data_IF_867520558076
#
_entry.id   IF_867520558076
#
_cell.length_a   1.000
_cell.length_b   1.000
_cell.length_c   1.000
_cell.angle_alpha   90.00
_cell.angle_beta   90.00
_cell.angle_gamma   90.00
#
_symmetry.space_group_name_H-M   'P 1'
#
loop_
_entity.id
_entity.type
_entity.pdbx_description
1 polymer ?
#
# COMPACT_ATOMS: atom_id res chain seq x y z
N UNK A 1 -12.46 9.16 6.64
CA UNK A 1 -13.55 9.22 6.52
C UNK A 1 -14.01 10.43 6.60
N UNK A 2 -13.87 11.47 7.21
CA UNK A 2 -14.35 12.74 7.61
C UNK A 2 -14.46 13.22 6.48
N UNK A 3 -12.41 13.35 5.55
CA UNK A 3 -12.57 14.26 4.46
C UNK A 3 -13.29 13.81 3.05
N UNK A 4 -13.72 12.41 3.34
CA UNK A 4 -14.29 12.11 2.24
C UNK A 4 -15.55 12.01 1.92
N UNK A 5 -16.28 12.22 3.14
CA UNK A 5 -17.77 12.75 2.99
C UNK A 5 -18.07 14.57 3.03
N UNK A 6 -17.21 14.78 3.31
CA UNK A 6 -17.09 16.12 3.36
C UNK A 6 -16.81 16.69 1.89
N UNK A 7 -15.68 16.10 1.40
CA UNK A 7 -15.65 15.80 -0.30
C UNK A 7 -17.07 15.67 -1.21
N UNK A 8 -17.68 14.73 -0.99
CA UNK A 8 -18.85 14.07 -1.18
C UNK A 8 -19.84 15.33 -1.25
N UNK A 9 -19.97 15.90 -0.04
CA UNK A 9 -20.74 17.18 0.38
C UNK A 9 -20.69 17.90 -0.75
N UNK A 10 -19.68 18.87 -0.77
CA UNK A 10 -18.59 19.81 -1.83
C UNK A 10 -19.08 19.38 -3.52
N UNK A 11 -18.78 18.18 -4.13
CA UNK A 11 -19.29 17.79 -5.54
C UNK A 11 -20.68 17.79 -5.16
N UNK A 12 -21.85 17.37 -4.51
CA UNK A 12 -22.89 17.35 -4.86
C UNK A 12 -23.29 19.13 -4.38
N UNK A 13 -22.75 19.94 -3.89
CA UNK A 13 -22.86 21.47 -4.01
C UNK A 13 -22.37 21.91 -5.56
N UNK A 14 -21.87 21.07 -6.48
CA UNK A 14 -21.29 21.40 -7.74
C UNK A 14 -19.77 22.36 -7.34
N UNK A 15 -19.01 21.77 -6.37
CA UNK A 15 -17.72 22.64 -6.43
C UNK A 15 -16.60 21.17 -6.69
N UNK A 16 -15.89 22.31 -7.37
CA UNK A 16 -14.87 21.37 -7.99
C UNK A 16 -13.64 20.65 -6.94
N UNK A 17 -13.57 19.53 -6.42
CA UNK A 17 -12.53 18.62 -5.27
C UNK A 17 -11.83 17.90 -6.27
N UNK A 18 -10.66 18.49 -6.01
CA UNK A 18 -9.23 17.53 -6.39
C UNK A 18 -9.05 16.21 -5.48
N UNK A 19 -9.41 15.05 -5.71
CA UNK A 19 -9.16 13.81 -5.71
C UNK A 19 -8.24 13.38 -4.60
N UNK A 20 -7.02 13.97 -3.61
CA UNK A 20 -5.51 13.88 -3.47
C UNK A 20 -5.48 13.02 -2.02
N UNK A 21 -7.09 12.77 -1.89
CA UNK A 21 -7.52 11.19 -0.44
C UNK A 21 -7.19 9.93 -0.89
N UNK A 22 -7.92 9.72 -2.27
CA UNK A 22 -8.17 8.20 -2.79
C UNK A 22 -6.95 7.39 -3.17
N UNK A 23 -6.79 6.17 -2.32
CA UNK A 23 -5.73 5.56 -3.03
C UNK A 23 -5.86 4.33 -3.98
N UNK A 24 -6.76 4.77 -4.90
CA UNK A 24 -7.09 3.72 -6.31
C UNK A 24 -6.02 3.70 -7.20
N UNK A 25 -5.49 3.07 -7.73
CA UNK A 25 -4.92 3.10 -9.32
C UNK A 25 -5.83 3.07 -10.63
N UNK A 26 -5.66 4.68 -11.21
CA UNK A 26 -6.14 4.88 -11.94
C UNK A 26 -6.46 4.34 -13.19
N UNK A 27 -5.36 3.26 -13.62
CA UNK A 27 -4.94 2.38 -15.02
C UNK A 27 -5.70 1.05 -14.92
N UNK A 28 -5.85 1.30 -16.42
CA UNK A 28 -7.36 -0.19 -17.12
C UNK A 28 -6.48 -1.46 -16.31
N UNK A 29 -7.32 -2.40 -16.12
CA UNK A 29 -6.74 -3.85 -15.92
C UNK A 29 -6.22 -4.28 -17.24
N UNK A 30 -4.89 -4.77 -17.36
CA UNK A 30 -4.52 -5.73 -18.95
C UNK A 30 -5.22 -6.49 -19.25
N UNK A 31 -5.64 -6.39 -20.88
CA UNK A 31 -6.70 -7.34 -21.40
C UNK A 31 -6.94 -7.93 -21.39
N UNK A 32 -5.64 -8.67 -21.38
CA UNK A 32 -5.37 -10.66 -21.29
C UNK A 32 -5.91 -10.80 -20.49
N UNK A 33 -5.86 -10.22 -18.79
CA UNK A 33 -6.68 -10.56 -17.57
C UNK A 33 -7.79 -10.23 -17.53
N UNK A 34 -8.27 -9.38 -17.95
CA UNK A 34 -9.74 -9.15 -18.45
C UNK A 34 -10.39 -10.04 -19.24
N UNK A 35 -9.85 -10.62 -19.82
CA UNK A 35 -10.68 -11.78 -21.12
C UNK A 35 -10.39 -13.00 -20.21
N UNK A 36 -9.39 -13.26 -19.17
CA UNK A 36 -9.30 -14.08 -18.51
C UNK A 36 -10.70 -14.48 -17.74
N UNK A 37 -11.08 -13.15 -17.46
CA UNK A 37 -12.17 -13.20 -16.24
C UNK A 37 -13.22 -13.07 -17.33
N UNK A 38 -13.83 -12.91 -18.31
CA UNK A 38 -14.89 -13.20 -19.07
C UNK A 38 -15.04 -14.21 -19.65
N UNK A 39 -13.84 -15.04 -19.74
CA UNK A 39 -14.02 -16.48 -20.28
C UNK A 39 -14.19 -17.34 -19.31
N UNK A 40 -13.91 -17.19 -18.03
CA UNK A 40 -14.41 -17.84 -16.98
C UNK A 40 -15.60 -17.47 -15.94
N UNK A 41 -16.31 -16.31 -16.53
CA UNK A 41 -17.65 -15.88 -16.09
C UNK A 41 -18.65 -16.79 -15.86
N UNK A 42 -18.47 -18.02 -16.15
CA UNK A 42 -19.49 -18.75 -16.22
C UNK A 42 -19.48 -19.67 -15.07
N UNK A 43 -18.53 -19.92 -14.39
CA UNK A 43 -18.11 -20.79 -13.01
C UNK A 43 -18.59 -20.22 -12.42
N UNK A 44 -19.52 -21.16 -11.04
CA UNK A 44 -19.89 -21.18 -10.18
C UNK A 44 -20.33 -21.74 -9.02
N UNK A 45 -18.93 -22.77 -9.12
CA UNK A 45 -18.54 -23.80 -8.10
C UNK A 45 -17.68 -23.36 -7.20
N UNK A 46 -18.18 -23.81 -5.96
CA UNK A 46 -17.45 -23.20 -4.79
C UNK A 46 -15.61 -23.86 -4.84
N UNK A 47 -14.83 -23.15 -4.64
CA UNK A 47 -13.37 -23.42 -5.05
C UNK A 47 -12.63 -23.90 -3.29
N UNK A 48 -12.21 -25.01 -3.09
CA UNK A 48 -11.01 -24.95 -1.83
C UNK A 48 -10.62 -23.74 -1.29
N UNK A 49 -10.89 -23.85 0.24
CA UNK A 49 -10.80 -22.60 1.17
C UNK A 49 -9.99 -21.93 0.76
N UNK A 50 -8.78 -22.95 1.07
CA UNK A 50 -7.29 -22.38 0.66
C UNK A 50 -7.48 -21.30 -0.94
N UNK A 51 -8.49 -21.66 -1.87
CA UNK A 51 -8.48 -21.20 -3.49
C UNK A 51 -7.74 -22.07 -4.26
N UNK A 52 -7.77 -21.39 -5.14
CA UNK A 52 -7.33 -22.81 -6.47
C UNK A 52 -5.67 -22.86 -6.45
N UNK A 53 -5.70 -24.32 -6.84
CA UNK A 53 -4.41 -24.68 -6.55
C UNK A 53 -3.33 -24.28 -7.50
N UNK A 54 -3.91 -24.22 -8.67
CA UNK A 54 -2.94 -23.46 -9.99
C UNK A 54 -2.33 -22.15 -9.45
N UNK A 55 -3.81 -21.49 -9.28
CA UNK A 55 -3.44 -20.09 -8.75
C UNK A 55 -2.30 -19.84 -7.92
N UNK A 56 -2.64 -20.80 -6.44
CA UNK A 56 -1.39 -21.02 -5.45
C UNK A 56 -0.14 -20.99 -5.94
N UNK A 57 -0.05 -22.20 -7.24
CA UNK A 57 0.92 -22.49 -7.53
C UNK A 57 1.60 -21.05 -8.51
N UNK A 58 0.73 -20.54 -9.24
CA UNK A 58 1.56 -19.49 -10.35
C UNK A 58 1.94 -18.21 -8.97
N UNK A 59 1.19 -18.04 -7.93
CA UNK A 59 1.72 -17.05 -6.93
C UNK A 59 2.96 -17.69 -6.47
N UNK A 60 2.96 -18.73 -5.88
CA UNK A 60 4.68 -19.43 -5.13
C UNK A 60 5.91 -18.81 -6.18
N UNK A 61 5.41 -19.51 -7.40
CA UNK A 61 6.44 -19.41 -8.40
C UNK A 61 6.90 -17.58 -8.61
N UNK A 62 6.03 -16.56 -8.79
CA UNK A 62 6.10 -15.19 -8.85
C UNK A 62 6.60 -14.99 -7.36
N UNK A 63 6.45 -14.88 -6.27
CA UNK A 63 7.00 -15.26 -5.03
C UNK A 63 8.48 -15.50 -4.73
N UNK A 64 8.61 -16.94 -5.28
CA UNK A 64 10.43 -17.37 -5.18
C UNK A 64 10.47 -16.66 -6.56
N UNK A 65 10.64 -16.60 -7.77
CA UNK A 65 10.90 -16.07 -8.23
C UNK A 65 11.84 -14.21 -7.91
N UNK A 66 10.54 -13.75 -7.46
CA UNK A 66 11.06 -12.62 -6.79
C UNK A 66 11.78 -12.32 -5.08
N UNK A 67 11.93 -13.26 -4.27
CA UNK A 67 12.40 -13.41 -3.05
C UNK A 67 13.82 -14.02 -3.04
N UNK A 68 14.09 -14.94 -3.96
CA UNK A 68 14.79 -16.21 -3.51
C UNK A 68 14.54 -17.29 -2.49
N UNK A 69 13.21 -17.06 -2.06
CA UNK A 69 13.07 -18.01 -1.13
C UNK A 69 11.66 -19.10 -1.95
N UNK A 70 11.37 -20.01 -0.83
CA UNK A 70 10.56 -20.87 -1.24
C UNK A 70 9.46 -20.24 -0.25
N UNK A 71 8.64 -20.04 -0.88
CA UNK A 71 6.95 -20.00 -0.54
C UNK A 71 5.97 -21.23 -1.33
N UNK A 72 5.92 -22.39 -0.90
CA UNK A 72 5.62 -23.70 -1.65
C UNK A 72 4.20 -23.20 -1.53
N UNK A 73 2.51 -24.00 -2.64
CA UNK A 73 1.93 -23.28 -2.75
C UNK A 73 0.78 -24.06 -2.32
N UNK A 74 1.40 -25.40 -0.92
CA UNK A 74 0.90 -25.33 0.31
C UNK A 74 0.51 -24.38 1.39
N UNK A 75 1.72 -23.41 1.47
CA UNK A 75 1.23 -22.12 2.31
C UNK A 75 0.79 -21.38 1.92
N UNK A 76 0.31 -21.33 0.34
CA UNK A 76 -0.23 -19.66 -0.07
C UNK A 76 -1.92 -20.13 -0.09
N UNK A 77 -2.40 -18.83 0.81
CA UNK A 77 -3.87 -18.42 1.42
C UNK A 77 -4.68 -17.75 0.07
N UNK A 78 -5.61 -17.66 -0.40
CA UNK A 78 -6.17 -16.96 -1.39
C UNK A 78 -7.17 -16.11 -0.25
N UNK A 79 -7.02 -15.03 -0.46
CA UNK A 79 -8.19 -14.06 0.21
C UNK A 79 -9.41 -12.98 -1.08
N UNK A 80 -10.38 -12.67 -0.09
CA UNK A 80 -10.65 -11.04 -0.85
C UNK A 80 -10.07 -10.11 -0.96
N UNK A 81 -8.72 -9.98 -1.24
CA UNK A 81 -7.80 -8.70 -1.27
C UNK A 81 -6.88 -9.09 -0.14
N UNK A 82 -5.56 -8.60 0.11
CA UNK A 82 -4.61 -8.37 1.23
C UNK A 82 -5.42 -7.49 2.24
N UNK A 83 -6.45 -6.68 2.45
CA UNK A 83 -6.81 -6.60 3.58
C UNK A 83 -7.52 -7.67 4.50
N UNK A 84 -8.20 -8.39 3.96
CA UNK A 84 -8.86 -9.75 4.25
C UNK A 84 -7.24 -10.96 4.95
N UNK A 85 -6.69 -10.73 4.17
CA UNK A 85 -5.52 -11.55 5.01
C UNK A 85 -5.10 -10.99 6.09
N UNK A 86 -4.49 -10.04 6.29
CA UNK A 86 -4.10 -9.48 7.75
C UNK A 86 -5.14 -9.11 8.56
N UNK A 87 -6.26 -8.95 8.23
CA UNK A 87 -7.29 -8.85 9.07
C UNK A 87 -7.14 -10.71 10.28
N UNK A 88 -7.09 -11.49 8.81
CA UNK A 88 -7.04 -13.00 9.62
C UNK A 88 -6.10 -13.85 10.07
N UNK A 89 -5.29 -12.59 10.13
CA UNK A 89 -3.73 -12.53 10.59
C UNK A 89 -3.88 -12.03 11.92
N UNK A 90 -4.10 -11.03 12.24
CA UNK A 90 -4.51 -10.68 13.30
C UNK A 90 -5.58 -10.95 14.43
N UNK A 91 -6.77 -11.54 14.10
CA UNK A 91 -7.61 -12.75 14.55
C UNK A 91 -7.51 -14.23 15.20
N UNK A 92 -6.04 -14.16 14.25
CA UNK A 92 -5.23 -15.41 14.37
C UNK A 92 -4.16 -15.32 15.59
N UNK A 93 -3.68 -14.24 15.50
CA UNK A 93 -2.36 -14.29 16.43
C UNK A 93 -2.60 -13.55 17.86
N UNK A 94 -2.11 -13.88 18.65
CA UNK A 94 -2.77 -13.53 20.29
C UNK A 94 -0.99 -13.05 20.67
N UNK A 95 -1.10 -11.82 21.21
CA UNK A 95 0.25 -11.00 21.04
C UNK A 95 -0.20 -9.61 20.66
N UNK A 96 0.89 -8.82 20.71
CA UNK A 96 1.20 -7.42 20.51
C UNK A 96 1.95 -7.08 19.08
N UNK A 97 1.13 -5.75 18.86
CA UNK A 97 1.65 -5.43 16.68
C UNK A 97 2.48 -4.21 17.04
N UNK A 98 3.86 -4.13 16.12
CA UNK A 98 4.63 -3.15 16.57
C UNK A 98 4.31 -2.34 15.16
N UNK A 99 3.77 -1.23 15.42
CA UNK A 99 3.33 -0.40 13.20
C UNK A 99 4.28 0.32 13.65
N UNK A 100 5.44 1.10 12.22
CA UNK A 100 5.94 1.94 12.17
C UNK A 100 4.64 3.04 11.64
N UNK A 101 4.99 4.46 12.37
CA UNK A 101 4.56 5.62 11.99
C UNK A 101 5.29 6.67 10.65
N UNK A 102 5.17 6.44 9.65
CA UNK A 102 3.50 6.33 9.06
C UNK A 102 3.16 4.76 8.64
N UNK A 103 1.99 4.22 9.14
CA UNK A 103 1.45 3.15 8.75
C UNK A 103 0.03 3.46 8.18
N UNK A 104 -0.63 2.18 7.24
CA UNK A 104 -1.16 2.37 6.52
C UNK A 104 -2.84 2.25 8.05
N UNK A 105 -3.86 3.08 7.17
CA UNK A 105 -5.15 3.26 8.09
C UNK A 105 -5.68 2.14 8.67
N UNK A 106 -5.64 0.96 8.56
CA UNK A 106 -6.50 -0.26 8.64
C UNK A 106 -5.44 -1.01 9.67
N UNK A 107 -4.47 -0.70 9.97
CA UNK A 107 -3.41 -1.68 10.42
C UNK A 107 -3.66 -1.61 11.75
N UNK A 108 -3.80 -0.76 12.55
CA UNK A 108 -4.31 -0.60 14.23
C UNK A 108 -6.04 -0.94 14.05
N UNK A 109 -7.12 -0.56 13.67
CA UNK A 109 -8.32 -1.06 13.90
C UNK A 109 -8.42 -2.60 13.41
N UNK A 110 -7.58 -3.01 12.86
CA UNK A 110 -7.73 -4.52 12.83
C UNK A 110 -7.02 -4.93 13.40
N UNK A 111 -5.95 -4.77 13.98
CA UNK A 111 -5.26 -5.41 15.74
C UNK A 111 -6.08 -5.19 16.75
N UNK A 112 -6.74 -4.36 16.85
CA UNK A 112 -8.03 -3.98 17.80
C UNK A 112 -9.02 -4.83 17.53
N UNK A 113 -9.66 -5.54 16.39
CA UNK A 113 -10.52 -6.80 15.97
C UNK A 113 -10.10 -8.04 16.22
N UNK A 114 -8.52 -8.04 15.95
CA UNK A 114 -7.83 -8.93 17.08
C UNK A 114 -7.99 -9.33 18.20
N UNK A 115 -8.05 -8.47 18.97
CA UNK A 115 -7.75 -7.82 20.64
C UNK A 115 -6.34 -7.54 20.68
N UNK A 116 -5.39 -7.32 20.08
CA UNK A 116 -3.90 -7.35 20.00
C UNK A 116 -3.80 -6.10 20.13
N UNK A 117 -2.45 -5.53 21.16
CA UNK A 117 -2.34 -4.35 21.57
C UNK A 117 -0.99 -3.83 20.30
N UNK A 118 -1.76 -2.53 20.12
CA UNK A 118 -0.79 -1.64 19.16
C UNK A 118 0.32 -0.93 19.56
N UNK A 119 1.19 -0.95 19.39
CA UNK A 119 2.39 0.05 19.68
C UNK A 119 3.09 0.88 18.44
N UNK A 120 2.80 1.89 18.26
CA UNK A 120 3.35 2.88 17.27
C UNK A 120 4.85 2.76 17.64
N UNK A 121 5.58 2.76 16.31
CA UNK A 121 7.16 3.38 16.11
C UNK A 121 7.02 4.00 15.62
N UNK A 122 7.46 5.53 16.23
CA UNK A 122 7.38 6.88 15.07
C UNK A 122 8.76 7.09 14.72
N UNK A 123 8.44 7.50 12.76
CA UNK A 123 9.46 7.65 12.48
C UNK A 123 9.60 9.05 11.93
N UNK A 124 10.61 8.88 10.63
CA UNK A 124 11.36 10.30 10.42
C UNK A 124 11.19 10.47 9.22
N UNK A 125 11.10 11.01 8.08
CA UNK A 125 11.99 11.61 7.07
C UNK A 125 13.15 11.64 6.68
N UNK A 126 13.66 12.14 7.74
CA UNK A 126 15.22 11.56 7.87
C UNK A 126 16.10 10.14 7.65
N UNK A 127 15.34 9.27 7.80
CA UNK A 127 15.40 7.51 7.74
C UNK A 127 14.16 7.42 7.21
N UNK A 128 14.22 7.57 5.91
CA UNK A 128 13.07 7.65 5.04
C UNK A 128 11.95 6.76 5.62
N UNK A 129 11.17 7.29 6.55
CA UNK A 129 10.00 6.75 6.70
C UNK A 129 9.72 5.61 7.67
N UNK A 130 11.23 4.81 7.96
CA UNK A 130 11.14 3.55 8.27
C UNK A 130 12.17 3.44 9.45
N UNK A 131 11.97 3.01 10.29
CA UNK A 131 12.43 2.73 11.77
C UNK A 131 14.07 2.42 11.51
N UNK A 132 15.05 3.03 11.87
CA UNK A 132 16.47 2.18 12.23
C UNK A 132 16.39 0.73 13.14
N UNK A 133 17.14 0.17 12.70
CA UNK A 133 17.14 -0.93 13.67
C UNK A 133 17.38 -0.76 15.44
N UNK A 134 18.09 0.39 15.56
CA UNK A 134 18.50 0.69 16.90
C UNK A 134 17.08 1.13 17.54
N UNK A 135 16.11 1.88 17.16
CA UNK A 135 14.75 1.96 17.04
C UNK A 135 13.86 1.15 17.30
N UNK A 136 13.64 0.09 16.34
CA UNK A 136 13.02 -1.19 16.53
C UNK A 136 13.61 -2.23 17.30
N UNK A 137 14.77 -2.41 18.03
CA UNK A 137 15.18 -3.19 19.10
C UNK A 137 14.82 -2.34 20.23
N UNK A 138 15.27 -0.87 20.31
CA UNK A 138 14.49 -0.13 21.18
C UNK A 138 12.75 -0.39 21.73
N UNK A 139 12.47 -0.70 20.35
CA UNK A 139 10.68 -0.48 20.63
C UNK A 139 10.23 -1.49 21.01
N UNK A 140 11.15 -2.82 21.01
CA UNK A 140 11.08 -4.36 21.36
C UNK A 140 11.17 -4.47 22.98
N UNK A 141 12.65 -4.68 23.00
CA UNK A 141 12.71 -4.20 24.75
C UNK A 141 11.40 -3.52 25.27
N UNK A 142 11.10 -2.03 24.89
CA UNK A 142 9.89 -1.50 26.29
C UNK A 142 8.88 -1.89 25.83
N UNK A 143 8.65 -2.95 24.98
CA UNK A 143 7.30 -3.53 24.69
C UNK A 143 6.99 -4.71 25.58
N UNK A 144 8.15 -5.39 25.54
CA UNK A 144 8.54 -6.38 26.29
C UNK A 144 9.52 -7.96 25.73
N UNK A 145 10.80 -8.09 25.53
CA UNK A 145 11.50 -9.11 24.47
C UNK A 145 10.82 -10.75 24.84
N UNK A 146 10.36 -10.93 26.08
CA UNK A 146 9.40 -12.34 25.72
C UNK A 146 7.86 -12.52 25.35
N UNK A 147 7.48 -11.47 24.49
CA UNK A 147 5.90 -11.31 24.10
C UNK A 147 6.19 -11.79 22.76
N UNK A 148 5.13 -12.11 22.63
CA UNK A 148 4.65 -12.57 20.52
C UNK A 148 4.61 -11.40 20.51
N UNK A 149 5.02 -10.96 19.57
CA UNK A 149 5.13 -9.79 18.52
C UNK A 149 5.18 -9.74 17.12
N UNK A 150 4.15 -9.00 16.92
CA UNK A 150 4.19 -8.85 14.70
C UNK A 150 4.72 -7.43 14.99
N UNK A 151 5.39 -7.72 13.73
CA UNK A 151 6.24 -5.86 13.67
C UNK A 151 5.89 -5.85 11.79
N UNK A 152 4.81 -5.06 11.60
CA UNK A 152 4.37 -4.59 10.51
C UNK A 152 5.26 -3.62 9.56
N UNK A 153 5.63 -4.57 8.51
CA UNK A 153 6.50 -3.82 7.32
C UNK A 153 5.73 -3.79 5.92
N UNK A 154 5.60 -2.46 5.27
CA UNK A 154 5.06 -1.86 4.00
C UNK A 154 6.12 -1.38 3.50
N UNK A 155 6.09 -1.58 2.20
CA UNK A 155 7.11 -1.38 1.60
C UNK A 155 7.48 -1.82 -0.20
N UNK A 156 6.86 -0.92 -1.11
CA UNK A 156 6.52 0.69 -0.60
C UNK A 156 5.42 1.14 0.16
N UNK A 157 5.54 2.29 0.84
CA UNK A 157 4.73 2.28 2.13
C UNK A 157 3.44 2.96 1.74
N UNK A 158 2.32 2.92 2.29
CA UNK A 158 1.23 3.92 2.23
C UNK A 158 0.84 4.52 3.82
N UNK A 159 1.02 5.55 3.88
CA UNK A 159 0.95 7.20 2.65
C UNK A 159 2.75 7.51 2.25
N UNK A 160 3.36 6.90 2.79
CA UNK A 160 4.53 7.91 2.52
C UNK A 160 5.34 7.55 0.60
N UNK A 161 5.17 6.69 0.08
CA UNK A 161 5.40 6.38 -0.98
C UNK A 161 7.22 5.95 -1.18
N UNK A 162 7.70 5.76 0.24
CA UNK A 162 9.06 5.52 0.43
C UNK A 162 9.28 3.83 0.18
N UNK A 163 10.39 3.65 0.03
CA UNK A 163 11.11 2.40 0.15
C UNK A 163 12.32 2.41 0.69
N UNK A 164 11.85 0.88 1.97
CA UNK A 164 12.89 0.47 2.66
C UNK A 164 14.06 0.19 2.05
N UNK A 165 15.25 0.91 2.56
CA UNK A 165 16.26 0.42 2.09
C UNK A 165 17.94 -0.44 3.34
N UNK A 166 16.64 -0.54 4.54
CA UNK A 166 17.55 -1.40 5.62
C UNK A 166 17.32 -2.66 6.24
N UNK A 167 16.32 -3.24 5.39
CA UNK A 167 15.54 -4.33 5.36
C UNK A 167 16.76 -5.36 5.98
N UNK A 168 18.27 -5.53 5.70
CA UNK A 168 18.72 -6.37 6.63
C UNK A 168 19.27 -6.15 8.12
N UNK A 169 19.30 -5.22 8.23
CA UNK A 169 19.66 -4.53 9.57
C UNK A 169 18.20 -5.17 10.26
N UNK A 170 17.34 -4.39 9.90
CA UNK A 170 15.47 -4.08 10.74
C UNK A 170 15.28 -6.30 10.46
N UNK A 171 16.15 -7.42 9.49
CA UNK A 171 15.93 -8.71 9.68
C UNK A 171 16.37 -9.36 10.95
N UNK A 172 17.75 -8.78 10.70
CA UNK A 172 19.31 -8.72 12.02
C UNK A 172 18.35 -8.80 13.21
N UNK A 173 17.53 -7.70 13.54
CA UNK A 173 16.76 -7.03 14.77
C UNK A 173 15.68 -8.41 15.27
N UNK A 174 14.51 -8.75 14.02
CA UNK A 174 13.55 -9.14 13.98
C UNK A 174 13.81 -10.91 14.59
N UNK A 175 15.15 -11.24 13.60
CA UNK A 175 15.55 -12.69 14.07
C UNK A 175 16.14 -13.25 15.69
N UNK A 176 16.77 -11.58 16.16
CA UNK A 176 17.55 -11.38 17.34
C UNK A 176 16.19 -11.95 18.01
N UNK A 177 15.10 -11.48 17.98
CA UNK A 177 14.30 -11.06 18.81
C UNK A 177 12.46 -12.62 18.65
N UNK A 178 13.19 -13.13 17.27
CA UNK A 178 12.34 -14.13 17.10
C UNK A 178 10.79 -13.59 16.64
N UNK A 179 10.77 -12.54 16.27
CA UNK A 179 9.65 -11.63 15.81
C UNK A 179 8.81 -12.27 14.63
N UNK A 180 7.83 -11.88 14.52
CA UNK A 180 6.94 -11.99 13.28
C UNK A 180 7.10 -11.16 12.22
N UNK A 181 7.51 -11.30 11.44
CA UNK A 181 7.02 -9.66 9.99
C UNK A 181 6.05 -10.48 8.98
N UNK A 182 5.07 -8.95 9.28
CA UNK A 182 3.94 -8.95 8.28
C UNK A 182 4.61 -7.81 7.24
N UNK A 183 4.90 -8.94 6.15
CA UNK A 183 5.54 -8.09 5.06
C UNK A 183 3.99 -7.85 4.12
N UNK A 184 3.73 -6.39 4.29
CA UNK A 184 2.52 -6.00 3.11
C UNK A 184 3.33 -5.58 1.97
N UNK A 185 3.59 -6.01 1.15
CA UNK A 185 4.04 -6.20 -0.50
C UNK A 185 2.82 -5.73 -1.63
N UNK A 186 2.13 -5.07 -1.35
CA UNK A 186 0.81 -4.61 -2.37
C UNK A 186 1.25 -3.74 -3.19
N UNK A 187 2.25 -3.00 -2.95
CA UNK A 187 2.84 -1.65 -3.67
C UNK A 187 4.10 -2.58 -4.60
N UNK A 188 4.75 -3.26 -4.39
CA UNK A 188 6.17 -3.83 -4.46
C UNK A 188 6.66 -3.68 -6.35
N UNK A 189 5.35 -3.91 -7.08
CA UNK A 189 5.58 -3.90 -8.36
C UNK A 189 5.29 -2.43 -9.06
N UNK A 190 4.89 -1.68 -8.15
CA UNK A 190 5.42 -0.13 -8.38
C UNK A 190 6.15 0.40 -7.55
N UNK A 191 7.19 0.22 -7.20
CA UNK A 191 8.56 0.75 -7.52
C UNK A 191 9.41 0.90 -8.01
N UNK A 192 9.97 2.06 -8.52
CA UNK A 192 10.08 3.00 -9.34
C UNK A 192 11.49 2.81 -10.28
N UNK A 193 12.12 2.78 -9.03
CA UNK A 193 13.69 2.07 -9.44
C UNK A 193 13.76 0.06 -9.41
N UNK A 194 14.49 -0.75 -9.96
CA UNK A 194 14.70 -1.76 -9.92
C UNK A 194 15.50 -2.49 -8.75
N UNK A 195 15.62 -1.69 -7.78
CA UNK A 195 16.21 -2.25 -6.58
C UNK A 195 15.34 -2.43 -5.47
N UNK A 196 14.14 -2.67 -5.56
CA UNK A 196 12.89 -3.55 -4.69
C UNK A 196 14.02 -4.75 -4.26
N UNK A 197 14.05 -4.97 -2.88
CA UNK A 197 14.54 -6.21 -1.99
C UNK A 197 13.09 -6.45 -0.67
N UNK A 198 12.71 -8.26 -0.69
CA UNK A 198 11.61 -8.67 0.12
C UNK A 198 12.40 -8.45 1.74
N UNK A 199 12.01 -8.42 2.81
CA UNK A 199 12.48 -8.49 3.85
C UNK A 199 12.47 -9.92 4.13
N UNK A 200 11.73 -11.27 3.40
CA UNK A 200 11.93 -12.57 3.19
C UNK A 200 13.20 -12.91 2.89
N UNK A 201 14.19 -11.83 1.77
CA UNK A 201 15.45 -12.73 1.71
C UNK A 201 16.16 -12.86 2.73
N UNK A 202 15.83 -11.99 3.41
CA UNK A 202 17.19 -11.99 5.07
C UNK A 202 16.34 -12.77 6.18
N UNK A 203 15.03 -12.59 6.08
CA UNK A 203 14.33 -13.47 7.18
C UNK A 203 13.10 -14.08 7.04
N UNK A 204 13.03 -15.48 6.17
CA UNK A 204 12.49 -16.03 5.41
C UNK A 204 11.83 -16.67 6.15
N UNK A 205 11.94 -17.29 7.34
CA UNK A 205 11.68 -18.48 8.51
C UNK A 205 10.44 -17.91 9.26
N UNK A 206 10.01 -16.36 9.52
CA UNK A 206 8.74 -16.04 10.10
C UNK A 206 8.27 -14.12 9.22
N UNK A 207 8.73 -14.45 8.04
CA UNK A 207 8.02 -13.39 7.61
C UNK A 207 6.95 -14.02 6.57
N UNK A 208 5.43 -13.78 7.06
CA UNK A 208 4.43 -13.58 6.15
C UNK A 208 4.51 -12.28 4.97
N UNK A 209 4.02 -13.25 4.07
CA UNK A 209 4.07 -11.95 2.55
C UNK A 209 2.62 -11.72 2.16
N UNK A 210 1.85 -10.86 2.23
CA UNK A 210 0.78 -10.09 1.48
C UNK A 210 1.03 -9.43 0.10
N UNK A 211 -0.07 -9.77 -1.04
CA UNK A 211 -0.35 -8.95 -2.33
C UNK A 211 -1.26 -9.09 -2.47
N UNK A 212 -1.24 -9.04 -3.74
CA UNK A 212 -2.56 -8.53 -4.34
C UNK A 212 -2.48 -7.85 -6.11
N UNK A 213 -4.19 -8.12 -6.78
CA UNK A 213 -4.20 -7.76 -7.68
C UNK A 213 -4.44 -6.14 -7.60
N UNK A 214 -4.98 -5.59 -6.62
CA UNK A 214 -5.41 -4.22 -6.23
C UNK A 214 -4.92 -2.65 -6.73
N UNK A 215 -3.22 -3.15 -6.95
CA UNK A 215 -2.45 -1.77 -7.03
C UNK A 215 -2.11 -1.72 -8.48
N UNK A 216 -0.93 -3.36 -8.68
CA UNK A 216 -0.09 -2.73 -10.03
C UNK A 216 -1.03 -3.50 -10.95
N UNK A 217 -2.40 -4.43 -10.78
CA UNK A 217 -3.08 -4.40 -11.29
C UNK A 217 -4.47 -3.97 -12.18
N UNK A 218 -4.08 -2.68 -11.35
CA UNK A 218 -5.48 -1.65 -11.16
C UNK A 218 -6.97 -2.56 -10.94
N UNK A 219 -7.05 -3.56 -10.27
CA UNK A 219 -8.32 -4.60 -10.10
C UNK A 219 -7.95 -4.77 -8.92
N UNK A 220 -8.57 -3.47 -8.07
CA UNK A 220 -9.03 -3.45 -6.81
C UNK A 220 -10.32 -3.78 -6.21
N UNK A 221 -11.20 -3.37 -7.24
CA UNK A 221 -12.51 -3.59 -7.06
C UNK A 221 -12.46 -5.08 -7.30
N UNK A 222 -11.95 -6.27 -7.89
CA UNK A 222 -11.93 -7.32 -8.16
C UNK A 222 -11.79 -8.70 -6.53
N UNK A 223 -11.15 -7.82 -5.76
CA UNK A 223 -11.47 -8.46 -3.93
C UNK A 223 -10.25 -9.82 -4.36
N UNK A 224 -9.07 -9.42 -5.26
CA UNK A 224 -8.30 -10.46 -4.95
C UNK A 224 -7.57 -10.34 -4.36
N UNK A 225 -6.43 -11.05 -3.24
CA UNK A 225 -4.93 -11.21 -2.57
C UNK A 225 -4.83 -12.51 -2.28
N UNK A 226 -3.39 -12.18 -1.51
CA UNK A 226 -3.11 -13.68 -1.07
C UNK A 226 -1.98 -13.74 0.69
N UNK A 227 -2.15 -14.42 1.44
CA UNK A 227 -1.01 -14.56 2.49
C UNK A 227 -0.52 -15.32 2.10
N UNK A 228 1.10 -15.60 1.81
CA UNK A 228 2.16 -17.03 1.81
C UNK A 228 2.46 -16.70 3.34
N UNK A 229 2.52 -17.91 3.50
CA UNK A 229 2.83 -18.26 5.21
C UNK A 229 4.31 -18.92 5.00
N UNK A 230 4.81 -18.50 6.25
CA UNK A 230 6.59 -19.31 6.23
C UNK A 230 6.58 -20.35 6.74
N UNK A 231 7.17 -21.08 6.21
CA UNK A 231 7.71 -22.87 6.33
C UNK A 231 7.42 -23.28 7.93
N UNK A 232 7.89 -22.40 8.48
CA UNK A 232 8.11 -22.67 10.11
C UNK A 232 7.21 -22.66 10.74
N UNK A 233 5.32 -22.22 10.35
CA UNK A 233 4.53 -21.42 10.59
C UNK A 233 2.97 -22.34 10.09
N UNK A 234 3.55 -23.45 9.25
CA UNK A 234 2.23 -23.92 8.67
C UNK A 234 1.23 -24.59 9.61
N UNK A 235 1.17 -24.49 11.02
CA UNK A 235 0.17 -24.97 11.68
C UNK A 235 -0.88 -23.54 11.89
N UNK A 236 -0.02 -22.39 11.89
CA UNK A 236 -0.75 -21.36 12.03
C UNK A 236 -1.71 -21.34 10.66
N UNK A 237 -1.83 -21.87 9.47
CA UNK A 237 -2.00 -21.79 8.22
C UNK A 237 -3.94 -22.80 8.47
N UNK A 238 -3.46 -23.29 9.29
CA UNK A 238 -4.31 -24.16 9.68
C UNK A 238 -6.19 -23.41 10.34
N UNK A 239 -5.47 -22.74 11.54
CA UNK A 239 -6.13 -21.67 12.12
C UNK A 239 -6.60 -20.52 11.27
N UNK A 240 -6.02 -19.92 10.02
CA UNK A 240 -6.18 -18.86 9.55
C UNK A 240 -7.18 -19.65 8.10
N UNK A 241 -7.56 -21.03 7.85
CA UNK A 241 -8.06 -21.34 6.80
C UNK A 241 -9.45 -21.64 7.91
N UNK A 242 -9.45 -21.88 8.48
CA UNK A 242 -10.50 -22.24 9.74
C UNK A 242 -11.38 -20.99 9.70
N UNK A 243 -10.84 -19.55 10.04
CA UNK A 243 -11.01 -18.30 9.77
C UNK A 243 -12.05 -18.05 8.39
N UNK A 244 -10.91 -18.29 7.55
CA UNK A 244 -11.19 -18.35 6.09
C UNK A 244 -12.72 -18.70 5.94
N UNK A 245 -12.95 -20.07 5.93
CA UNK A 245 -14.17 -20.91 5.91
C UNK A 245 -15.67 -20.09 6.61
N UNK A 246 -15.40 -19.78 7.82
CA UNK A 246 -16.25 -19.13 8.76
C UNK A 246 -16.59 -17.61 8.33
N UNK A 247 -15.78 -16.93 7.58
CA UNK A 247 -15.96 -15.46 7.25
C UNK A 247 -16.36 -15.13 5.10
N UNK A 248 -15.76 -15.75 5.16
CA UNK A 248 -16.02 -15.64 3.35
C UNK A 248 -16.00 -17.13 2.41
N UNK A 249 -15.81 -18.05 3.45
CA UNK A 249 -15.60 -19.59 2.49
C UNK A 249 -14.81 -19.27 1.15
N UNK A 250 -14.85 -19.07 0.50
CA UNK A 250 -14.47 -19.04 -0.71
C UNK A 250 -14.03 -17.94 -1.49
N UNK A 251 -12.77 -17.69 -2.18
CA UNK A 251 -12.51 -15.69 -3.15
C UNK A 251 -13.07 -16.20 -4.20
N UNK A 252 -13.84 -15.22 -4.91
CA UNK A 252 -14.93 -15.72 -6.11
C UNK A 252 -14.07 -16.63 -7.26
N UNK A 253 -14.94 -17.46 -8.01
CA UNK A 253 -14.20 -18.51 -8.54
C UNK A 253 -13.70 -17.82 -10.22
N UNK A 254 -14.68 -16.99 -10.69
CA UNK A 254 -14.13 -16.34 -11.98
C UNK A 254 -12.72 -15.21 -11.93
N UNK A 255 -12.98 -14.96 -10.28
CA UNK A 255 -11.58 -14.19 -10.18
C UNK A 255 -10.59 -14.82 -10.06
N UNK A 256 -10.27 -15.94 -8.96
CA UNK A 256 -9.06 -16.78 -9.45
C UNK A 256 -8.70 -17.32 -10.17
N UNK A 257 -9.72 -17.56 -11.42
CA UNK A 257 -8.70 -18.28 -12.89
C UNK A 257 -8.57 -16.80 -13.50
N UNK A 258 -8.86 -15.58 -13.15
CA UNK A 258 -7.99 -14.54 -14.18
C UNK A 258 -7.23 -14.49 -13.66
N UNK A 259 -6.96 -14.72 -11.96
CA UNK A 259 -5.55 -14.18 -11.27
C UNK A 259 -4.63 -15.58 -11.51
N UNK A 260 -5.21 -16.24 -12.05
CA UNK A 260 -3.96 -17.27 -12.94
C UNK A 260 -3.09 -17.15 -13.69
N UNK A 261 -4.01 -16.25 -15.31
CA UNK A 261 -3.32 -15.13 -15.96
C UNK A 261 -2.53 -14.00 -15.38
N UNK A 262 -2.72 -13.53 -14.46
CA UNK A 262 -1.85 -12.06 -14.16
C UNK A 262 -0.79 -12.82 -13.06
N UNK A 263 -0.92 -13.90 -12.81
CA UNK A 263 0.69 -13.94 -11.63
C UNK A 263 1.27 -15.37 -12.91
N UNK A 264 0.74 -15.80 -13.90
CA UNK A 264 1.50 -16.84 -14.85
C UNK A 264 2.25 -15.80 -15.78
N UNK A 265 1.50 -14.69 -16.36
CA UNK A 265 1.53 -14.46 -17.74
C UNK A 265 2.77 -12.94 -17.51
N UNK A 266 3.11 -12.43 -18.46
CA UNK A 266 4.36 -11.44 -18.31
C UNK A 266 3.67 -10.10 -18.70
N UNK A 267 3.82 -9.08 -17.71
CA UNK A 267 3.10 -8.32 -17.63
C UNK A 267 4.36 -6.80 -17.01
N UNK A 268 5.79 -7.33 -17.72
CA UNK A 268 6.97 -6.39 -17.19
C UNK A 268 6.73 -5.21 -18.20
N UNK A 269 5.92 -4.72 -18.96
CA UNK A 269 6.01 -3.80 -20.08
C UNK A 269 4.86 -2.94 -19.81
N UNK A 270 3.75 -3.84 -19.40
CA UNK A 270 2.41 -3.25 -18.54
C UNK A 270 3.22 -2.51 -17.21
N UNK A 271 3.64 -3.19 -16.23
CA UNK A 271 4.29 -2.46 -15.15
C UNK A 271 5.04 -1.37 -15.43
N UNK A 272 6.26 -1.35 -16.34
CA UNK A 272 6.80 -0.61 -16.57
C UNK A 272 6.71 1.05 -17.10
N UNK A 273 5.48 0.86 -17.68
CA UNK A 273 4.24 1.73 -18.53
C UNK A 273 3.95 2.70 -17.40
N UNK A 274 3.02 1.84 -16.30
CA UNK A 274 2.70 2.62 -14.86
C UNK A 274 3.22 3.05 -14.24
N UNK A 275 4.49 2.27 -14.17
CA UNK A 275 5.52 3.00 -12.89
C UNK A 275 6.25 4.44 -13.47
N UNK A 276 6.21 4.34 -15.54
CA UNK A 276 6.94 5.16 -15.69
C UNK A 276 5.96 6.87 -15.84
N UNK A 277 4.69 6.28 -15.57
CA UNK A 277 3.68 7.37 -15.79
C UNK A 277 3.61 7.85 -14.39
N UNK A 278 3.69 7.39 -12.84
CA UNK A 278 3.34 6.84 -11.80
C UNK A 278 4.81 8.37 -11.40
N UNK A 279 6.05 7.82 -11.80
CA UNK A 279 7.13 8.05 -11.57
C UNK A 279 7.18 9.76 -11.94
N UNK A 280 7.10 10.38 -13.44
CA UNK A 280 6.74 11.09 -13.77
C UNK A 280 5.98 12.34 -13.28
N UNK A 281 4.72 11.60 -12.76
CA UNK A 281 4.02 12.55 -12.30
C UNK A 281 4.13 12.88 -10.58
N UNK A 282 4.24 11.41 -9.85
CA UNK A 282 5.52 12.20 -8.70
C UNK A 282 6.23 13.42 -8.73
N UNK A 283 7.14 12.97 -9.28
CA UNK A 283 8.29 14.20 -9.68
C UNK A 283 7.83 15.61 -9.93
N UNK A 284 6.38 15.62 -10.85
CA UNK A 284 5.81 17.18 -10.74
C UNK A 284 5.48 17.32 -9.66
N UNK A 285 4.94 16.35 -8.97
CA UNK A 285 3.62 16.87 -8.12
C UNK A 285 5.43 17.59 -7.28
N UNK A 286 6.34 16.57 -6.54
CA UNK A 286 7.17 16.80 -5.87
C UNK A 286 8.06 18.17 -5.92
N UNK A 287 8.24 18.53 -7.31
CA UNK A 287 9.04 19.70 -8.21
C UNK A 287 8.24 21.04 -7.72
N UNK A 288 6.65 20.82 -8.13
CA UNK A 288 5.57 22.68 -7.73
C UNK A 288 5.60 22.47 -6.18
N UNK A 289 5.49 21.14 -5.46
CA UNK A 289 4.97 21.63 -3.63
C UNK A 289 6.42 21.61 -2.94
N UNK A 290 7.47 21.08 -3.17
CA UNK A 290 8.76 21.82 -2.43
C UNK A 290 9.43 22.74 -2.45
N UNK A 291 9.21 23.27 -1.17
CA UNK A 291 9.58 24.49 -0.68
C UNK A 291 9.98 24.96 0.90
N UNK A 292 10.54 26.12 1.03
CA UNK A 292 10.64 26.84 2.50
C UNK A 292 9.76 26.32 3.12
N UNK A 293 8.10 26.65 3.09
CA UNK A 293 6.92 26.39 3.56
C UNK A 293 6.20 24.71 3.36
N UNK A 294 6.36 23.92 2.54
CA UNK A 294 6.17 22.44 2.34
C UNK A 294 7.63 21.58 2.04
N UNK A 295 7.47 20.72 3.23
CA UNK A 295 8.66 19.94 3.60
C UNK A 295 8.39 18.78 2.60
N UNK A 296 8.93 17.91 1.50
CA UNK A 296 8.42 16.59 1.10
C UNK A 296 9.65 15.55 0.51
N UNK A 297 9.47 14.39 0.65
CA UNK A 297 10.81 13.59 0.15
C UNK A 297 10.17 13.35 -1.48
N UNK A 298 10.93 13.24 -2.32
CA UNK A 298 10.82 13.13 -4.23
C UNK A 298 9.70 11.20 -4.04
N UNK A 299 9.74 10.84 -4.87
CA UNK A 299 8.76 9.75 -5.12
C UNK A 299 9.83 8.31 -4.85
N UNK A 300 9.71 7.38 -4.71
CA UNK A 300 10.08 6.04 -4.54
C UNK A 300 9.37 4.91 -5.15
N UNK A 301 7.91 4.77 -4.78
CA UNK A 301 7.44 3.60 -5.11
C UNK A 301 5.60 4.00 -4.81
N UNK A 302 4.29 2.96 -5.01
CA UNK A 302 2.94 3.68 -5.45
C UNK A 302 2.62 4.61 -6.11
N UNK A 303 1.92 5.48 -5.40
CA UNK A 303 0.96 6.90 -5.66
C UNK A 303 1.38 7.93 -4.71
N UNK A 304 1.89 8.05 -3.69
CA UNK A 304 1.84 8.76 -2.34
C UNK A 304 2.97 9.69 -1.99
N UNK A 305 2.84 10.69 -1.63
CA UNK A 305 3.63 11.25 -0.88
C UNK A 305 3.30 11.83 0.26
N UNK A 306 4.24 12.53 0.98
CA UNK A 306 3.81 13.06 2.19
C UNK A 306 4.28 14.12 3.01
N UNK A 307 3.28 14.84 2.48
CA UNK A 307 4.20 16.60 2.53
C UNK A 307 3.87 17.08 4.01
N UNK A 308 4.80 17.66 4.48
CA UNK A 308 4.82 18.56 5.86
C UNK A 308 4.15 19.99 5.48
N UNK A 309 3.91 20.67 6.35
CA UNK A 309 3.65 21.81 5.97
C UNK A 309 3.87 22.44 7.72
N UNK A 310 5.08 23.47 7.29
CA UNK A 310 5.34 24.24 8.22
C UNK A 310 4.58 25.69 8.76
N UNK A 311 3.33 25.60 9.74
CA UNK A 311 2.81 26.65 10.24
C UNK A 311 2.66 27.15 11.45
N UNK A 312 1.90 27.61 11.98
CA UNK A 312 1.26 28.42 13.16
C UNK A 312 0.09 28.25 13.34
N UNK A 313 -0.42 28.15 12.32
CA UNK A 313 -2.14 28.95 12.12
C UNK A 313 -3.40 27.75 13.02
N UNK A 314 -2.87 26.31 12.19
CA UNK A 314 -3.72 25.39 12.48
C UNK A 314 -2.70 24.52 13.50
N UNK A 315 -3.99 23.81 14.37
CA UNK A 315 -3.80 23.36 15.55
C UNK A 315 -2.87 21.95 15.40
N UNK A 316 -3.63 21.30 14.43
CA UNK A 316 -3.21 19.90 14.10
C UNK A 316 -3.82 19.93 12.58
N UNK A 317 -3.32 18.44 12.14
CA UNK A 317 -3.07 18.13 10.80
C UNK A 317 -4.32 17.75 10.04
N UNK A 318 -5.85 17.39 10.89
CA UNK A 318 -6.47 16.93 10.42
C UNK A 318 -7.35 18.91 10.42
N UNK A 319 -7.31 20.08 11.14
CA UNK A 319 -8.01 21.17 10.75
C UNK A 319 -6.67 21.62 9.63
N UNK A 320 -5.70 21.40 9.13
CA UNK A 320 -4.84 22.07 8.18
C UNK A 320 -5.41 21.40 7.16
N UNK A 321 -5.95 19.92 6.93
CA UNK A 321 -7.07 19.20 6.09
C UNK A 321 -8.12 20.09 5.55
N UNK A 322 -8.77 19.91 6.61
CA UNK A 322 -10.12 20.69 6.50
C UNK A 322 -9.94 22.19 5.93
N UNK A 323 -9.37 22.99 6.29
CA UNK A 323 -8.57 24.17 5.77
C UNK A 323 -8.19 24.45 4.25
N UNK A 324 -7.49 23.56 3.60
CA UNK A 324 -6.85 23.27 2.20
C UNK A 324 -7.79 23.04 1.38
N UNK A 325 -8.96 21.22 2.00
CA UNK A 325 -9.86 21.56 1.28
C UNK A 325 -10.74 22.45 1.04
N UNK A 326 -10.85 23.18 1.95
CA UNK A 326 -12.23 24.52 2.08
C UNK A 326 -11.60 25.77 1.11
N UNK A 327 -10.49 26.12 1.14
CA UNK A 327 -10.00 26.93 0.22
C UNK A 327 -9.13 26.90 -0.57
N UNK A 328 -8.81 25.65 -1.13
CA UNK A 328 -8.13 25.27 -2.70
C UNK A 328 -9.38 24.09 -2.88
N UNK A 329 -10.22 23.42 -2.42
CA UNK A 329 -10.67 22.40 -2.87
C UNK A 329 -9.61 20.96 -3.00
N UNK A 330 -8.86 21.18 -2.34
CA UNK A 330 -7.72 19.68 -2.42
C UNK A 330 -8.23 18.76 -1.50
N UNK A 331 -8.67 17.64 -1.77
CA UNK A 331 -8.74 16.81 -0.32
C UNK A 331 -7.84 15.93 -0.10
N UNK A 332 -7.30 15.70 0.97
CA UNK A 332 -5.81 15.31 1.45
C UNK A 332 -6.51 14.46 2.78
N UNK A 333 -5.63 13.39 3.36
CA UNK A 333 -5.73 12.91 4.50
C UNK A 333 -4.88 13.58 5.52
N UNK A 334 -5.39 13.59 6.75
CA UNK A 334 -4.26 13.97 7.65
C UNK A 334 -3.31 12.69 8.46
N UNK A 335 -2.04 13.47 8.87
CA UNK A 335 -0.93 12.62 9.25
C UNK A 335 -1.16 11.80 10.59
N UNK A 336 -2.25 12.31 11.67
CA UNK A 336 -3.09 11.45 12.36
C UNK A 336 -3.61 10.31 12.15
N UNK A 337 -4.32 10.43 10.88
CA UNK A 337 -4.61 8.93 10.17
C UNK A 337 -3.33 8.21 10.19
N UNK A 338 -2.43 8.19 10.14
CA UNK A 338 -1.30 7.33 9.93
C UNK A 338 -0.52 6.97 11.11
N UNK A 339 -1.28 7.59 12.00
CA UNK A 339 -0.21 7.17 13.52
C UNK A 339 0.63 8.02 14.23
N UNK A 340 0.37 9.28 13.31
CA UNK A 340 1.51 10.44 13.73
C UNK A 340 0.31 11.36 14.90
N UNK A 341 0.99 12.09 16.03
CA UNK A 341 0.83 12.69 16.80
C UNK A 341 -0.25 14.08 16.08
N UNK A 342 -1.01 14.42 16.55
CA UNK A 342 -2.01 15.47 15.72
C UNK A 342 -1.21 16.69 15.57
N UNK A 343 -0.40 17.01 16.06
CA UNK A 343 0.60 17.99 16.35
C UNK A 343 1.57 18.38 15.01
N UNK A 344 1.95 17.25 14.05
CA UNK A 344 2.41 17.35 13.04
C UNK A 344 1.98 17.04 12.03
N UNK A 345 2.41 18.51 11.42
CA UNK A 345 1.36 18.89 10.39
C UNK A 345 1.39 18.13 9.21
N UNK A 346 1.18 16.50 8.83
CA UNK A 346 1.80 15.68 8.12
C UNK A 346 0.76 15.79 7.26
N UNK A 347 0.63 15.14 5.97
CA UNK A 347 -1.29 15.35 5.03
C UNK A 347 -0.21 13.80 4.53
N UNK A 348 -0.80 12.73 3.89
CA UNK A 348 -0.93 12.07 2.71
C UNK A 348 -1.83 12.83 1.71
N UNK A 349 -1.14 13.01 0.25
CA UNK A 349 -1.48 13.23 -0.89
C UNK A 349 -1.00 11.64 -2.12
N UNK A 350 -2.13 11.36 -2.49
CA UNK A 350 -2.27 10.94 -3.30
C UNK A 350 -2.30 11.46 -5.26
N UNK A 351 -1.62 11.37 -6.30
CA UNK A 351 -1.48 11.64 -7.19
C UNK A 351 -2.34 11.21 -8.29
N UNK A 352 -3.55 10.21 -7.99
CA UNK A 352 -4.05 9.68 -9.04
C UNK A 352 -5.28 10.04 -9.66
N UNK A 353 -5.77 11.49 -9.51
CA UNK A 353 -6.67 11.79 -10.00
C UNK A 353 -6.48 12.33 -10.98
N UNK A 354 -6.71 11.53 -12.29
CA UNK A 354 -6.53 11.56 -13.27
C UNK A 354 -7.79 10.24 -14.35
N UNK A 355 -7.20 10.33 -15.55
CA UNK A 355 -7.91 9.42 -16.28
C UNK A 355 -6.53 8.44 -17.08
N UNK A 356 -6.02 7.57 -16.04
CA UNK A 356 -5.18 6.67 -16.27
C UNK A 356 -5.59 5.73 -17.64
N UNK A 357 -6.75 5.41 -17.94
CA UNK A 357 -6.34 4.74 -19.11
C UNK A 357 -6.52 5.81 -20.84
N UNK A 358 -6.75 6.85 -20.96
CA UNK A 358 -6.33 7.86 -21.36
C UNK A 358 -4.87 8.08 -21.24
N UNK A 359 -4.39 8.25 -20.88
CA UNK A 359 -3.21 8.57 -20.34
C UNK A 359 -2.26 6.92 -20.66
N UNK A 360 -2.44 6.49 -20.49
CA UNK A 360 -1.75 4.92 -20.54
C UNK A 360 -1.96 4.48 -21.96
N UNK A 361 -2.88 5.09 -22.94
CA UNK A 361 -3.10 4.36 -23.94
C UNK A 361 -1.98 5.45 -25.01
N UNK A 362 -2.01 6.89 -24.40
CA UNK A 362 -1.10 7.73 -25.41
C UNK A 362 0.25 7.87 -25.00
N UNK A 363 0.51 6.92 -24.01
CA UNK A 363 2.33 6.94 -23.73
C UNK A 363 2.52 5.86 -24.71
N UNK A 364 4.14 6.38 -25.42
CA UNK A 364 4.70 5.36 -26.68
C UNK A 364 5.70 5.06 -25.69
N UNK A 365 6.52 6.00 -25.13
CA UNK A 365 7.54 5.31 -24.18
C UNK A 365 7.49 6.01 -23.14
N UNK A 366 7.62 5.16 -21.82
CA UNK A 366 7.06 5.39 -20.68
C UNK A 366 8.46 6.23 -20.14
N UNK A 367 10.06 6.47 -20.11
CA UNK A 367 10.92 6.98 -19.75
C UNK A 367 10.54 8.11 -20.38
N UNK A 368 9.99 8.76 -21.97
CA UNK A 368 9.77 10.50 -22.12
C UNK A 368 8.44 10.99 -21.53
N UNK A 369 8.07 10.41 -20.44
CA UNK A 369 6.67 11.11 -20.09
C UNK A 369 7.18 12.54 -19.32
N UNK A 370 6.94 13.80 -20.02
CA UNK A 370 6.86 15.13 -19.70
C UNK A 370 6.13 15.80 -18.86
N UNK A 371 6.35 16.76 -18.71
CA UNK A 371 5.43 17.85 -18.24
C UNK A 371 4.01 18.28 -18.68
N UNK A 372 4.51 18.33 -20.14
CA UNK A 372 3.52 18.92 -21.33
C UNK A 372 2.37 17.35 -21.33
N UNK A 373 2.89 16.11 -21.60
CA UNK A 373 2.38 15.01 -21.26
C UNK A 373 1.19 14.93 -19.69
N UNK A 374 2.07 15.42 -18.96
CA UNK A 374 0.91 15.42 -17.37
C UNK A 374 0.19 16.70 -17.43
N UNK A 375 0.68 17.90 -18.22
CA UNK A 375 -0.73 18.76 -18.25
C UNK A 375 -2.03 18.52 -18.86
N UNK A 376 -1.69 17.53 -20.18
CA UNK A 376 -2.95 17.34 -20.89
C UNK A 376 -3.62 15.98 -20.40
N UNK A 377 -3.19 15.46 -19.83
CA UNK A 377 -3.56 14.05 -19.07
C UNK A 377 -3.78 13.70 -17.82
N UNK A 378 -3.34 14.54 -17.23
CA UNK A 378 -3.38 15.04 -15.63
C UNK A 378 -3.43 16.12 -15.03
N UNK A 379 -4.76 16.53 -15.92
CA UNK A 379 -5.36 17.88 -15.35
C UNK A 379 -5.63 18.44 -13.94
N UNK A 380 -6.61 17.42 -13.16
CA UNK A 380 -6.71 17.45 -12.17
C UNK A 380 -5.53 17.90 -11.24
N UNK A 381 -4.36 16.44 -11.16
CA UNK A 381 -3.26 17.04 -10.78
C UNK A 381 -2.50 18.25 -10.95
N UNK A 382 -2.61 18.63 -11.75
CA UNK A 382 -1.82 19.43 -12.23
C UNK A 382 -2.14 21.19 -11.41
N UNK A 383 -3.71 21.21 -11.51
CA UNK A 383 -4.36 22.51 -10.89
C UNK A 383 -4.41 22.30 -9.58
N UNK A 384 -4.78 20.78 -8.85
CA UNK A 384 -4.57 20.62 -7.48
C UNK A 384 -3.82 21.35 -6.93
N UNK A 385 -2.48 20.90 -7.21
CA UNK A 385 -0.87 21.04 -7.08
C UNK A 385 -0.51 22.33 -7.30
N UNK A 386 -1.14 23.19 -8.29
CA UNK A 386 -0.91 24.31 -7.96
C UNK A 386 -2.03 25.63 -7.35
N UNK A 387 -3.04 24.83 -7.01
CA UNK A 387 -3.81 25.62 -5.88
C UNK A 387 -2.83 25.00 -4.34
N UNK A 388 -2.10 24.34 -4.33
CA UNK A 388 -1.90 23.65 -2.82
C UNK A 388 -0.47 24.27 -2.68
N UNK A 389 -0.02 24.75 -3.95
CA UNK A 389 1.24 25.33 -3.64
C UNK A 389 1.12 26.96 -3.64
N UNK A 390 -0.06 27.28 -4.33
CA UNK A 390 -0.23 28.92 -4.31
C UNK A 390 -0.47 29.27 -2.53
N UNK A 391 -1.51 28.43 -2.21
CA UNK A 391 -2.01 28.33 -0.71
C UNK A 391 -1.13 28.32 0.35
N UNK A 392 -0.22 27.45 0.20
CA UNK A 392 1.06 26.87 0.95
C UNK A 392 1.66 27.96 1.54
N UNK A 393 2.18 29.33 -0.12
CA UNK A 393 2.84 30.48 0.30
C UNK A 393 2.60 31.23 1.37
N UNK A 394 1.09 31.12 1.57
CA UNK A 394 0.62 32.00 2.65
C UNK A 394 0.75 31.58 4.28
N UNK A 395 1.22 30.69 4.38
CA UNK A 395 1.15 29.57 5.54
C UNK A 395 2.20 30.65 6.47
#
# INVERSE_FOLDING_TARGET
>A
LVINEKSKTLISQDKKVYQFGFGQSPFPVPEKIVQALKNNAHRKEYLPIQGLPVLREAISKYLNKRTGNNYPKENILITPGSKEAMLLMHIAFKGEIIIPAPGWVSYEPQAQIGSNKVHWLETSRANNWFPTAEELEKKIKKVGKNKNLIFILNSPNNPSGAVCNNLKELSKVARKYKIIVLSDEIYTDLTFENNYNSISKYYPELTFITGGLSKWCGAGGWRLGFLAVPNKLTEFLSSLKSLASESYSTVNTPTQFAAVEAYSGNYDEYKNKVKGILHAIGDYVYNNLKSNKVLISPPQGAFYLMPEFKNKKYKNSAKLCEAILKETGVAMLPGSDFGFKPKKMLTRLSYTDFNGTEFFNNVKNYNSVDDDMIKKYAPNVVEGVSKLSNWAKNL
#
